data_IF_627242762158
#
_entry.id   IF_627242762158
#
_cell.length_a   1.000
_cell.length_b   1.000
_cell.length_c   1.000
_cell.angle_alpha   90.00
_cell.angle_beta   90.00
_cell.angle_gamma   90.00
#
_symmetry.space_group_name_H-M   'P 1'
#
loop_
_entity.id
_entity.type
_entity.pdbx_description
1 polymer ?
#
# COMPACT_ATOMS: atom_id res chain seq x y z
N UNK A 1 -8.49 -10.52 -3.14
CA UNK A 1 -6.73 -10.00 -3.40
C UNK A 1 -6.40 -9.48 -4.11
N UNK A 2 -7.41 -10.02 -5.95
CA UNK A 2 -6.45 -8.79 -7.23
C UNK A 2 -6.30 -7.54 -6.71
N UNK A 3 -8.13 -6.56 -6.40
CA UNK A 3 -8.16 -5.50 -6.40
C UNK A 3 -7.37 -4.94 -5.51
N UNK A 4 -6.96 -5.48 -4.22
CA UNK A 4 -6.08 -4.71 -3.25
C UNK A 4 -4.64 -4.45 -3.88
N UNK A 5 -4.44 -5.48 -4.59
CA UNK A 5 -2.76 -5.60 -5.62
C UNK A 5 -2.72 -4.11 -6.59
N UNK A 6 -3.81 -4.35 -7.24
CA UNK A 6 -4.11 -3.06 -8.29
C UNK A 6 -3.99 -2.00 -7.57
N UNK A 7 -4.79 -1.71 -6.36
CA UNK A 7 -4.93 -0.68 -5.97
C UNK A 7 -3.54 0.00 -5.11
N UNK A 8 -2.69 -0.98 -4.34
CA UNK A 8 -1.00 -0.66 -3.83
C UNK A 8 -0.56 0.39 -5.30
N UNK A 9 -0.38 -0.94 -6.55
CA UNK A 9 0.44 -0.31 -7.48
C UNK A 9 -0.35 1.21 -7.98
N UNK A 10 -1.31 1.48 -8.20
CA UNK A 10 -2.10 2.99 -8.27
C UNK A 10 -1.14 4.07 -7.48
N UNK A 11 -1.15 3.75 -6.41
CA UNK A 11 -0.81 4.22 -5.58
C UNK A 11 1.11 4.94 -5.66
N UNK A 12 1.68 3.33 -5.89
CA UNK A 12 2.89 3.37 -5.92
C UNK A 12 2.85 4.17 -7.45
N UNK A 13 2.53 4.12 -8.46
CA UNK A 13 2.59 4.56 -9.43
C UNK A 13 2.50 6.11 -9.26
N UNK A 14 1.54 6.89 -8.48
CA UNK A 14 1.59 8.08 -8.05
C UNK A 14 2.80 8.49 -7.60
N UNK A 15 3.29 7.90 -6.93
CA UNK A 15 4.63 8.10 -5.88
C UNK A 15 5.63 8.37 -7.02
N UNK A 16 5.44 7.51 -7.52
CA UNK A 16 6.84 7.75 -9.05
C UNK A 16 6.91 8.93 -9.74
N UNK A 17 5.14 9.37 -10.23
CA UNK A 17 5.19 10.50 -10.46
C UNK A 17 5.25 11.72 -9.78
N UNK A 18 5.38 11.92 -8.44
CA UNK A 18 5.67 12.42 -7.35
C UNK A 18 6.84 13.06 -7.52
N UNK A 19 7.59 12.07 -7.15
CA UNK A 19 9.20 11.68 -7.05
C UNK A 19 9.87 12.65 -8.20
N UNK A 20 9.27 12.16 -9.57
CA UNK A 20 9.99 13.25 -10.63
C UNK A 20 9.46 14.53 -11.04
N UNK A 21 8.36 15.22 -10.20
CA UNK A 21 7.81 16.27 -10.03
C UNK A 21 9.22 17.05 -9.00
N UNK A 22 9.58 16.15 -8.24
CA UNK A 22 10.07 16.73 -7.10
C UNK A 22 11.32 17.14 -7.12
N UNK A 23 11.86 15.79 -8.25
CA UNK A 23 13.30 16.34 -8.90
C UNK A 23 12.75 17.46 -9.62
N UNK A 24 12.57 17.68 -10.86
CA UNK A 24 12.33 18.28 -11.76
C UNK A 24 12.07 20.26 -11.26
N UNK A 25 11.47 20.35 -10.19
CA UNK A 25 11.49 21.58 -9.43
C UNK A 25 12.96 21.52 -8.70
N UNK A 26 13.48 20.49 -8.09
CA UNK A 26 14.44 20.94 -7.40
C UNK A 26 15.49 21.47 -8.57
N UNK A 27 16.12 20.55 -9.61
CA UNK A 27 16.98 20.80 -10.90
C UNK A 27 16.57 22.40 -11.33
N UNK A 28 14.86 22.50 -11.35
CA UNK A 28 14.74 24.12 -12.29
C UNK A 28 15.70 25.34 -11.83
N UNK A 29 15.79 25.43 -10.20
CA UNK A 29 16.25 26.37 -9.16
C UNK A 29 15.61 27.32 -8.91
N UNK A 30 14.32 27.19 -9.07
CA UNK A 30 12.89 28.03 -9.08
C UNK A 30 12.38 28.10 -7.47
N UNK A 31 12.57 29.08 -6.66
CA UNK A 31 12.10 29.04 -5.18
C UNK A 31 10.57 28.62 -5.08
N UNK A 32 9.95 29.06 -5.91
CA UNK A 32 8.13 28.97 -6.01
C UNK A 32 8.01 27.50 -6.22
N UNK A 33 9.04 26.94 -7.32
CA UNK A 33 8.72 25.26 -7.36
C UNK A 33 9.12 24.65 -6.49
N UNK A 34 10.15 25.20 -6.13
CA UNK A 34 11.06 24.80 -4.04
C UNK A 34 9.81 24.46 -3.43
N UNK A 35 8.77 25.54 -3.21
CA UNK A 35 7.94 25.08 -2.07
C UNK A 35 7.07 24.49 -2.65
N UNK A 36 6.42 24.48 -3.53
CA UNK A 36 5.49 23.09 -4.09
C UNK A 36 6.10 21.73 -3.86
N UNK A 37 7.58 21.69 -3.84
CA UNK A 37 7.78 20.38 -3.15
C UNK A 37 7.06 20.27 -2.09
N UNK A 38 7.15 20.74 -0.51
CA UNK A 38 6.20 20.48 0.50
C UNK A 38 5.22 20.17 -0.20
N UNK A 39 4.29 20.20 -0.23
CA UNK A 39 3.10 19.76 -0.73
C UNK A 39 2.88 18.37 -1.40
N UNK A 40 3.80 18.12 -2.03
CA UNK A 40 4.49 16.95 -3.44
C UNK A 40 4.71 15.84 -2.17
N UNK A 41 5.48 15.94 -1.00
CA UNK A 41 6.07 15.46 -0.38
C UNK A 41 5.13 15.04 0.73
N UNK A 42 4.16 16.05 1.06
CA UNK A 42 3.16 15.92 1.69
C UNK A 42 2.52 14.17 1.28
N UNK A 43 1.81 14.83 0.12
CA UNK A 43 1.11 13.92 -0.69
C UNK A 43 1.86 12.52 -0.52
N UNK A 44 2.77 12.30 -1.02
CA UNK A 44 3.98 10.90 -0.70
C UNK A 44 4.17 10.71 0.39
N UNK A 45 3.96 11.01 1.46
CA UNK A 45 3.77 10.88 3.03
C UNK A 45 2.29 10.11 3.11
N UNK A 46 1.10 10.62 2.26
CA UNK A 46 -0.08 9.95 2.77
C UNK A 46 -0.14 8.99 2.06
N UNK A 47 0.14 8.49 0.63
CA UNK A 47 0.62 7.88 -0.23
C UNK A 47 1.31 6.91 0.32
N UNK A 48 2.63 6.92 1.33
CA UNK A 48 2.94 4.95 1.72
C UNK A 48 2.13 5.23 3.02
N UNK A 49 1.30 6.07 3.60
CA UNK A 49 0.64 5.97 5.02
C UNK A 49 -0.74 5.02 4.40
N UNK A 50 -1.26 5.20 3.60
CA UNK A 50 -2.31 4.27 2.35
C UNK A 50 -1.81 2.95 2.35
N UNK A 51 -0.43 2.81 1.40
CA UNK A 51 -0.09 1.59 1.13
C UNK A 51 0.40 0.97 2.11
N UNK A 52 0.79 1.54 3.71
CA UNK A 52 0.93 0.75 4.88
C UNK A 52 -0.25 -0.08 5.62
N UNK A 53 -1.43 1.08 5.23
CA UNK A 53 -2.97 0.15 5.37
C UNK A 53 -3.51 -0.76 4.92
N UNK A 54 -3.32 -0.99 3.73
CA UNK A 54 -3.28 -1.58 2.36
C UNK A 54 -2.85 -2.83 2.82
N UNK A 55 -1.71 -2.74 3.11
CA UNK A 55 -0.69 -3.92 3.47
C UNK A 55 -1.39 -4.78 4.66
N UNK A 56 -1.67 -4.46 5.48
CA UNK A 56 -2.14 -4.33 7.39
C UNK A 56 -3.64 -5.20 6.95
N UNK A 57 -4.19 -4.63 5.79
CA UNK A 57 -5.65 -5.65 5.88
C UNK A 57 -5.69 -6.06 4.48
N UNK A 58 -4.40 -7.12 3.79
CA UNK A 58 -4.27 -7.96 3.18
C UNK A 58 -3.72 -8.74 4.14
N UNK A 59 -2.95 -8.97 4.89
CA UNK A 59 -2.39 -9.85 5.63
C UNK A 59 -3.42 -10.34 6.37
N UNK A 60 -4.27 -9.28 7.25
CA UNK A 60 -5.29 -10.07 7.91
C UNK A 60 -6.02 -11.29 7.73
N UNK A 61 -6.60 -10.52 6.26
CA UNK A 61 -7.62 -11.38 5.30
C UNK A 61 -6.65 -12.53 4.92
N UNK A 62 -5.51 -12.85 4.42
CA UNK A 62 -5.05 -13.73 4.65
C UNK A 62 -4.40 -14.79 5.23
N UNK A 63 -4.02 -14.43 6.76
CA UNK A 63 -3.97 -15.23 8.02
C UNK A 63 -5.46 -15.48 8.60
N UNK A 64 -6.29 -15.07 7.85
CA UNK A 64 -7.91 -14.96 8.33
C UNK A 64 -8.62 -15.78 7.84
N UNK A 65 -7.84 -16.14 6.19
CA UNK A 65 -8.27 -17.35 5.37
C UNK A 65 -7.49 -19.02 5.61
N UNK A 66 -6.38 -18.80 6.30
CA UNK A 66 -6.06 -19.58 6.97
C UNK A 66 -6.02 -20.63 7.75
N UNK A 67 -6.58 -19.34 8.41
CA UNK A 67 -7.37 -19.95 9.91
C UNK A 67 -8.29 -20.67 9.81
N UNK A 68 -8.97 -20.04 8.99
CA UNK A 68 -10.97 -20.78 8.43
C UNK A 68 -10.21 -21.95 8.09
N UNK A 69 -9.24 -22.11 7.06
CA UNK A 69 -8.89 -23.87 6.18
C UNK A 69 -8.02 -24.65 7.29
N UNK A 70 -7.28 -24.22 8.27
CA UNK A 70 -6.55 -25.23 9.25
C UNK A 70 -8.10 -25.80 10.26
N UNK A 71 -8.56 -24.66 10.33
CA UNK A 71 -10.00 -25.03 11.31
C UNK A 71 -11.07 -26.29 10.88
N UNK A 72 -11.27 -25.78 10.07
CA UNK A 72 -12.09 -27.14 8.78
C UNK A 72 -11.40 -28.16 8.69
N UNK A 73 -10.20 -28.18 8.18
CA UNK A 73 -8.71 -29.69 8.39
C UNK A 73 -9.26 -30.29 9.58
N UNK A 74 -9.13 -29.71 10.64
CA UNK A 74 -9.73 -30.49 12.13
C UNK A 74 -10.56 -30.63 12.44
N UNK A 75 -11.97 -30.66 11.89
CA UNK A 75 -13.33 -31.02 12.68
C UNK A 75 -13.60 -32.41 11.71
N UNK A 76 -12.77 -32.76 10.18
CA UNK A 76 -12.66 -34.30 9.61
C UNK A 76 -11.65 -35.35 10.58
N UNK A 77 -10.94 -35.03 11.18
CA UNK A 77 -10.10 -36.11 12.21
C UNK A 77 -10.82 -36.67 13.16
N UNK A 78 -12.19 -35.64 13.83
CA UNK A 78 -12.39 -36.10 14.76
C UNK A 78 -13.81 -36.87 15.10
N UNK A 79 -14.03 -37.42 14.16
CA UNK A 79 -15.87 -38.41 14.11
C UNK A 79 -15.19 -39.76 13.95
N UNK A 80 -13.97 -40.27 14.46
CA UNK A 80 -13.74 -41.69 14.01
C UNK A 80 -13.39 -41.83 16.00
N UNK A 81 -14.36 -42.60 16.35
CA UNK A 81 -13.94 -43.41 17.78
C UNK A 81 -15.09 -43.42 18.71
#
# INVERSE_FOLDING_TARGET
MNRSFRQVQSVLDRNRALIQQVNENHQSRIPDKMVKNVSLIQELNGNISKVVSMYSDLNSNFTNACQHRSKNGNSLRRGDN
#
